data_IF_128392525233
#
_entry.id   IF_128392525233
#
_cell.length_a   1.000
_cell.length_b   1.000
_cell.length_c   1.000
_cell.angle_alpha   90.00
_cell.angle_beta   90.00
_cell.angle_gamma   90.00
#
_symmetry.space_group_name_H-M   'P 1'
#
loop_
_entity.id
_entity.type
_entity.pdbx_description
1 polymer ?
#
# COMPACT_ATOMS: atom_id res chain seq x y z
N UNK A 1 -5.64 -7.69 -23.57
CA UNK A 1 -4.06 -7.09 -24.70
C UNK A 1 -4.33 -5.72 -24.55
N UNK A 2 -3.20 -5.64 -23.53
CA UNK A 2 -3.42 -3.77 -23.14
C UNK A 2 -2.73 -2.89 -24.78
N UNK A 3 -3.10 -1.74 -24.97
CA UNK A 3 -2.52 -1.22 -25.93
C UNK A 3 -1.21 -0.53 -25.58
N UNK A 4 -0.22 -0.40 -26.32
CA UNK A 4 0.83 0.14 -25.80
C UNK A 4 0.48 1.72 -25.35
N UNK A 5 1.07 2.14 -24.05
CA UNK A 5 1.40 3.51 -23.52
C UNK A 5 2.15 4.03 -24.65
N UNK A 6 1.64 5.42 -25.02
CA UNK A 6 2.51 6.24 -25.83
C UNK A 6 2.97 7.52 -25.11
N UNK A 7 4.40 8.15 -24.98
CA UNK A 7 4.22 9.06 -24.43
C UNK A 7 4.36 10.57 -25.45
N UNK A 8 3.89 11.66 -24.65
CA UNK A 8 4.03 12.83 -25.21
C UNK A 8 4.54 13.83 -25.12
N UNK A 9 5.61 14.83 -25.04
CA UNK A 9 6.69 15.78 -24.89
C UNK A 9 5.92 16.75 -25.28
N UNK A 10 5.49 17.84 -24.42
CA UNK A 10 5.64 18.97 -25.05
C UNK A 10 5.21 20.18 -23.69
N UNK A 11 4.48 21.60 -23.74
CA UNK A 11 4.71 22.52 -23.06
C UNK A 11 3.26 22.00 -22.60
N UNK A 12 2.92 21.97 -21.01
CA UNK A 12 1.55 22.03 -20.49
C UNK A 12 0.82 23.53 -21.04
N UNK A 13 -0.43 23.68 -21.89
CA UNK A 13 -0.87 25.00 -22.29
C UNK A 13 -1.88 25.10 -21.58
N UNK A 14 -2.87 23.89 -20.66
CA UNK A 14 -3.59 23.93 -20.22
C UNK A 14 -3.89 22.41 -18.99
N UNK A 15 -4.16 23.06 -17.69
CA UNK A 15 -4.65 21.97 -17.15
C UNK A 15 -5.94 22.08 -15.89
N UNK A 16 -6.66 21.60 -16.41
CA UNK A 16 -8.07 21.93 -15.48
C UNK A 16 -8.49 20.31 -15.24
N UNK A 17 -9.11 21.13 -13.37
CA UNK A 17 -9.65 19.82 -12.22
C UNK A 17 -11.41 19.81 -12.79
N UNK A 18 -11.52 19.12 -13.41
CA UNK A 18 -13.39 18.71 -14.19
C UNK A 18 -13.94 18.78 -13.12
N UNK A 19 -13.31 18.41 -11.51
CA UNK A 19 -14.40 18.06 -10.09
C UNK A 19 -13.24 17.92 -9.25
N UNK A 20 -13.78 18.97 -8.05
CA UNK A 20 -12.54 18.69 -7.21
C UNK A 20 -13.48 18.87 -5.91
N UNK A 21 -13.15 17.80 -5.08
CA UNK A 21 -14.36 18.51 -3.23
C UNK A 21 -13.15 19.32 -3.16
N UNK A 22 -13.98 20.86 -2.94
CA UNK A 22 -13.35 21.50 -2.71
C UNK A 22 -13.78 22.01 -0.50
N UNK A 23 -12.47 22.03 0.33
CA UNK A 23 -12.65 22.09 1.44
C UNK A 23 -13.15 23.67 1.80
N UNK A 24 -13.85 24.21 1.39
CA UNK A 24 -14.83 25.25 1.66
C UNK A 24 -15.88 25.28 1.28
N UNK A 25 -16.27 24.11 0.76
CA UNK A 25 -17.88 23.70 0.53
C UNK A 25 -18.46 22.48 1.73
N UNK A 26 -17.67 22.31 2.98
CA UNK A 26 -17.31 21.32 4.04
C UNK A 26 -18.53 20.78 4.49
N UNK A 27 -20.27 21.49 4.35
CA UNK A 27 -21.37 21.29 5.13
C UNK A 27 -21.34 19.74 5.03
N UNK A 28 -22.13 19.73 3.28
CA UNK A 28 -22.61 18.12 2.69
C UNK A 28 -21.88 17.08 2.56
N UNK A 29 -20.12 17.34 2.24
CA UNK A 29 -19.79 16.21 1.36
C UNK A 29 -18.96 15.56 1.75
N UNK A 30 -18.47 16.11 3.41
CA UNK A 30 -17.39 15.28 4.07
C UNK A 30 -17.73 13.73 4.51
N UNK A 31 -17.22 12.76 4.27
CA UNK A 31 -17.35 11.12 4.79
C UNK A 31 -17.25 11.23 6.11
N UNK A 32 -17.89 10.51 7.13
CA UNK A 32 -17.74 10.39 8.37
C UNK A 32 -16.58 9.28 8.77
N UNK A 33 -15.88 9.85 9.59
CA UNK A 33 -14.61 9.08 10.11
C UNK A 33 -14.93 7.87 10.14
N UNK A 34 -13.68 7.27 9.69
CA UNK A 34 -13.96 5.23 9.90
C UNK A 34 -14.03 4.92 11.37
N UNK A 35 -15.34 4.73 11.93
CA UNK A 35 -15.70 4.54 13.48
C UNK A 35 -14.53 3.25 13.31
N UNK A 36 -13.67 3.34 14.22
CA UNK A 36 -12.49 2.70 15.02
C UNK A 36 -13.15 1.35 15.47
N UNK A 37 -14.41 0.81 16.31
CA UNK A 37 -14.96 -0.17 16.58
C UNK A 37 -15.32 -0.47 15.54
N UNK A 38 -15.87 -0.52 13.92
CA UNK A 38 -15.97 -1.13 12.92
C UNK A 38 -14.83 -2.25 12.64
N UNK A 39 -13.70 -1.94 12.81
CA UNK A 39 -12.79 -2.79 12.52
C UNK A 39 -12.89 -4.10 13.45
N UNK A 40 -13.34 -3.69 14.80
CA UNK A 40 -13.29 -4.56 15.78
C UNK A 40 -14.57 -5.15 15.60
N UNK A 41 -15.50 -5.00 14.74
CA UNK A 41 -16.48 -6.11 14.03
C UNK A 41 -16.66 -6.68 12.75
N UNK A 42 -15.26 -6.63 12.09
CA UNK A 42 -14.61 -6.86 10.53
C UNK A 42 -14.90 -8.70 11.45
N UNK A 43 -14.92 -9.20 10.44
CA UNK A 43 -15.10 -10.88 10.81
C UNK A 43 -13.40 -11.76 10.53
N UNK A 44 -12.44 -10.57 9.84
CA UNK A 44 -10.89 -10.96 10.10
C UNK A 44 -10.06 -10.71 11.55
N UNK A 45 -10.82 -9.65 12.44
CA UNK A 45 -10.51 -9.36 13.51
C UNK A 45 -11.27 -10.35 14.46
N UNK A 46 -12.45 -10.92 14.23
CA UNK A 46 -13.37 -11.69 14.83
C UNK A 46 -12.22 -12.94 14.80
N UNK A 47 -12.16 -13.27 13.44
CA UNK A 47 -11.23 -14.64 13.56
C UNK A 47 -9.97 -14.54 14.35
N UNK A 48 -8.95 -13.46 13.83
CA UNK A 48 -7.81 -13.65 15.06
C UNK A 48 -7.85 -13.48 16.33
N UNK A 49 -8.08 -12.45 16.59
CA UNK A 49 -8.55 -12.04 18.07
C UNK A 49 -9.61 -12.81 19.09
N UNK A 50 -10.50 -13.60 18.48
CA UNK A 50 -11.80 -14.98 19.00
C UNK A 50 -11.25 -16.28 18.72
N UNK A 51 -11.19 -16.45 17.38
CA UNK A 51 -10.90 -17.96 16.69
C UNK A 51 -9.83 -18.63 16.75
N UNK A 52 -8.86 -17.63 16.54
CA UNK A 52 -7.57 -18.30 16.35
C UNK A 52 -7.25 -18.77 18.26
N UNK A 53 -7.00 -17.57 19.03
CA UNK A 53 -6.72 -18.04 20.41
C UNK A 53 -7.35 -19.15 21.26
N UNK A 54 -9.12 -19.29 20.60
CA UNK A 54 -9.73 -20.28 21.33
C UNK A 54 -9.21 -21.40 20.81
N UNK A 55 -8.93 -21.94 19.74
CA UNK A 55 -8.13 -22.82 18.39
C UNK A 55 -7.32 -23.58 19.39
N UNK A 56 -5.91 -21.84 19.49
CA UNK A 56 -4.57 -22.65 20.10
C UNK A 56 -4.84 -23.17 21.72
N UNK A 57 -6.00 -22.71 22.47
CA UNK A 57 -6.10 -23.07 23.97
C UNK A 57 -6.69 -24.87 23.67
N UNK A 58 -7.77 -24.78 22.33
CA UNK A 58 -8.52 -26.12 22.65
C UNK A 58 -7.36 -27.36 21.59
N UNK A 59 -6.51 -26.68 21.29
CA UNK A 59 -5.34 -27.74 20.90
C UNK A 59 -4.17 -27.61 21.34
N UNK A 60 -4.49 -27.71 22.91
CA UNK A 60 -3.08 -27.39 24.19
C UNK A 60 -1.90 -26.55 23.64
N UNK A 61 -2.15 -25.58 22.84
CA UNK A 61 -0.82 -24.73 22.62
C UNK A 61 -1.18 -23.42 23.45
N UNK A 62 -1.72 -23.34 24.68
CA UNK A 62 -1.91 -22.48 25.78
C UNK A 62 -1.11 -21.52 25.59
N UNK A 63 0.27 -21.90 25.26
CA UNK A 63 1.52 -20.63 25.24
C UNK A 63 1.21 -19.78 24.13
N UNK A 64 0.67 -20.54 23.33
CA UNK A 64 0.37 -19.11 21.78
C UNK A 64 -0.97 -18.52 22.07
N UNK A 65 -2.08 -18.93 22.82
CA UNK A 65 -3.12 -18.65 22.91
C UNK A 65 -2.58 -17.20 24.08
N UNK A 66 -1.69 -17.17 25.10
CA UNK A 66 -0.98 -16.71 26.00
C UNK A 66 -0.22 -15.52 25.10
N UNK A 67 0.62 -16.34 24.35
CA UNK A 67 1.32 -15.12 23.34
C UNK A 67 0.55 -14.30 22.76
N UNK A 68 -0.54 -14.61 21.80
CA UNK A 68 -1.51 -13.96 21.40
C UNK A 68 -2.08 -12.45 22.05
N UNK A 69 -2.70 -13.01 23.67
CA UNK A 69 -2.94 -11.85 23.85
C UNK A 69 -2.04 -10.65 24.87
N UNK A 70 -1.36 -11.74 25.14
CA UNK A 70 0.50 -10.55 25.23
C UNK A 70 0.29 -9.32 24.46
N UNK A 71 1.10 -9.61 23.15
CA UNK A 71 0.90 -9.47 22.27
C UNK A 71 -0.16 -8.50 21.75
N UNK A 72 -1.81 -8.45 21.79
CA UNK A 72 -2.85 -7.91 21.73
C UNK A 72 -2.41 -6.66 23.16
N UNK A 73 -2.15 -6.81 24.15
CA UNK A 73 -2.07 -5.84 25.06
C UNK A 73 -0.73 -5.18 24.63
N UNK A 74 0.18 -5.55 24.50
CA UNK A 74 1.20 -4.71 23.69
C UNK A 74 1.24 -3.85 23.01
N UNK A 75 0.45 -4.08 22.01
CA UNK A 75 0.20 -3.54 20.46
C UNK A 75 -0.98 -2.63 20.95
N UNK A 76 -1.48 -2.81 21.91
CA UNK A 76 -2.79 -1.80 22.85
C UNK A 76 -1.83 -0.25 23.18
N UNK A 77 -0.86 -1.03 23.99
CA UNK A 77 -0.25 -0.18 25.14
C UNK A 77 0.91 0.73 24.21
N UNK A 78 1.46 -0.03 23.07
CA UNK A 78 1.84 0.56 21.66
C UNK A 78 0.95 1.85 21.23
N UNK A 79 0.22 1.38 20.55
CA UNK A 79 -1.32 2.00 20.01
C UNK A 79 -1.25 3.32 21.06
N UNK A 80 -1.48 3.43 22.37
CA UNK A 80 -2.01 4.40 23.49
C UNK A 80 -0.97 5.41 23.39
N UNK A 81 0.76 5.09 23.42
CA UNK A 81 1.88 5.82 23.25
C UNK A 81 2.08 6.52 22.10
N UNK A 82 1.85 5.69 21.07
CA UNK A 82 1.59 6.49 19.84
C UNK A 82 0.59 7.55 19.41
N UNK A 83 -0.68 7.43 20.16
CA UNK A 83 -1.68 8.28 20.37
C UNK A 83 -1.04 9.90 21.32
N UNK A 84 -0.98 9.35 22.44
CA UNK A 84 -0.24 10.03 23.43
C UNK A 84 0.94 11.31 23.15
N UNK A 85 1.71 10.76 22.08
CA UNK A 85 2.87 11.16 21.41
C UNK A 85 2.51 11.65 20.07
N UNK A 86 1.28 11.42 19.19
CA UNK A 86 0.31 12.37 18.56
C UNK A 86 -0.25 13.26 18.82
N UNK A 87 -1.12 13.39 20.00
CA UNK A 87 -1.71 14.14 20.55
C UNK A 87 -0.97 15.71 20.70
N UNK A 88 0.28 15.37 20.74
CA UNK A 88 1.35 17.02 21.57
C UNK A 88 1.70 17.33 20.43
N UNK A 89 1.80 16.81 18.66
CA UNK A 89 2.12 17.23 17.57
C UNK A 89 1.32 18.42 17.09
N UNK A 90 1.42 19.50 17.12
CA UNK A 90 -0.31 20.85 16.50
C UNK A 90 0.52 20.89 15.16
N UNK A 91 1.56 20.77 14.38
CA UNK A 91 1.96 21.01 13.23
C UNK A 91 2.55 19.42 12.72
N UNK A 92 1.84 18.58 12.63
CA UNK A 92 2.75 17.06 11.93
C UNK A 92 3.27 16.95 10.71
N UNK A 93 4.22 16.37 10.79
CA UNK A 93 4.67 16.00 9.19
C UNK A 93 3.41 14.72 8.35
N UNK A 94 3.32 15.63 7.05
CA UNK A 94 2.41 14.44 6.12
C UNK A 94 2.60 13.41 6.19
N UNK A 95 3.71 12.44 6.73
CA UNK A 95 3.93 11.15 6.65
C UNK A 95 3.74 10.84 7.88
N UNK A 96 3.46 11.41 8.90
CA UNK A 96 3.74 11.21 10.60
C UNK A 96 2.32 10.30 10.80
N UNK A 97 2.38 9.68 12.00
CA UNK A 97 0.87 9.00 12.53
C UNK A 97 0.80 9.67 13.17
N UNK A 98 1.00 11.06 13.80
CA UNK A 98 -0.36 12.26 14.29
C UNK A 98 -0.96 12.90 13.38
N UNK A 99 -0.27 13.28 11.48
CA UNK A 99 -1.02 13.46 10.47
C UNK A 99 -2.05 12.55 10.20
N UNK A 100 -1.94 11.30 9.94
CA UNK A 100 -2.86 9.93 9.01
C UNK A 100 -3.85 9.51 10.00
N UNK A 101 -4.01 9.67 11.57
CA UNK A 101 -4.43 9.62 12.08
C UNK A 101 -5.95 10.48 12.20
N UNK A 102 -6.19 11.69 11.90
CA UNK A 102 -7.13 12.82 11.94
C UNK A 102 -7.13 12.79 10.52
N UNK A 103 -7.40 12.02 9.54
CA UNK A 103 -7.87 12.15 8.32
C UNK A 103 -8.91 12.31 8.15
N UNK A 104 -9.48 13.58 7.30
CA UNK A 104 -10.43 13.99 6.68
C UNK A 104 -10.46 13.54 5.34
N UNK A 105 -12.15 12.97 4.66
CA UNK A 105 -11.85 12.57 3.52
C UNK A 105 -13.16 13.30 2.81
N UNK A 106 -12.90 14.30 2.00
CA UNK A 106 -13.95 14.82 1.05
C UNK A 106 -14.34 14.16 -0.61
N UNK A 107 -15.30 13.68 -0.52
CA UNK A 107 -16.09 13.00 -1.65
C UNK A 107 -17.11 14.02 -2.84
N UNK A 108 -16.75 13.22 -3.98
CA UNK A 108 -18.18 14.28 -5.07
C UNK A 108 -17.90 13.00 -5.72
N UNK A 109 -19.45 13.34 -7.39
CA UNK A 109 -19.89 12.26 -8.02
C UNK A 109 -18.57 11.47 -8.35
N UNK A 110 -17.57 12.06 -8.89
CA UNK A 110 -16.14 11.11 -9.64
C UNK A 110 -14.71 11.68 -9.17
N UNK A 111 -14.73 12.37 -7.63
CA UNK A 111 -13.38 12.82 -7.09
C UNK A 111 -13.51 12.42 -5.66
N UNK A 112 -12.17 12.18 -4.99
CA UNK A 112 -11.86 12.36 -3.52
C UNK A 112 -10.48 13.02 -2.78
N UNK A 113 -10.83 13.55 -2.33
CA UNK A 113 -9.50 14.47 -1.37
C UNK A 113 -9.33 13.60 -0.06
N UNK A 114 -8.50 12.99 0.43
CA UNK A 114 -8.13 12.64 1.58
C UNK A 114 -6.75 14.08 2.43
N UNK A 115 -7.34 14.55 3.36
CA UNK A 115 -6.73 15.78 4.01
C UNK A 115 -6.44 15.42 5.27
N UNK A 116 -5.03 15.51 6.16
CA UNK A 116 -4.43 15.09 6.89
C UNK A 116 -4.89 16.43 7.57
N UNK A 117 -4.75 15.97 9.31
CA UNK A 117 -4.47 16.78 10.29
C UNK A 117 -3.90 18.39 10.36
N UNK A 118 -2.83 18.24 9.35
CA UNK A 118 -2.12 19.33 8.86
C UNK A 118 -2.40 20.63 7.85
N UNK A 119 -3.77 20.00 7.20
CA UNK A 119 -4.68 20.53 6.04
C UNK A 119 -4.16 20.31 5.30
N UNK A 120 -3.08 19.51 4.57
CA UNK A 120 -2.17 19.17 3.48
C UNK A 120 -2.93 18.03 3.05
N UNK A 121 -2.89 17.93 1.37
CA UNK A 121 -4.05 16.81 0.58
C UNK A 121 -2.75 15.16 0.97
N UNK A 122 -3.38 14.43 0.94
CA UNK A 122 -2.49 12.94 1.25
C UNK A 122 -2.88 12.38 0.30
N UNK A 123 -4.14 11.82 -0.17
CA UNK A 123 -4.30 11.44 -1.31
C UNK A 123 -5.54 12.04 -2.02
N UNK A 124 -5.44 12.45 -3.31
CA UNK A 124 -6.48 12.55 -4.40
C UNK A 124 -6.53 11.39 -5.63
N UNK A 125 -8.12 11.07 -5.72
CA UNK A 125 -8.28 11.08 -6.86
C UNK A 125 -9.32 12.36 -7.71
N UNK A 126 -8.18 12.82 -8.54
CA UNK A 126 -8.53 14.19 -9.44
C UNK A 126 -9.07 13.96 -11.06
N UNK A 127 -10.18 14.14 -11.11
CA UNK A 127 -10.40 14.07 -13.03
C UNK A 127 -9.79 15.33 -13.72
N UNK A 128 -8.82 14.97 -14.37
CA UNK A 128 -7.94 16.05 -14.82
C UNK A 128 -8.00 16.18 -16.52
N UNK A 129 -8.02 16.90 -16.95
CA UNK A 129 -7.89 17.51 -18.29
C UNK A 129 -6.67 18.17 -18.61
N UNK A 130 -5.69 18.30 -19.94
CA UNK A 130 -4.54 18.73 -20.18
C UNK A 130 -4.57 18.87 -21.66
N UNK A 131 -4.01 20.01 -21.84
CA UNK A 131 -3.37 20.16 -23.34
C UNK A 131 -1.89 20.45 -23.52
N UNK A 132 -1.47 19.39 -23.94
CA UNK A 132 0.09 19.36 -24.73
C UNK A 132 0.77 19.08 -26.02
N UNK A 133 1.08 19.41 -26.91
CA UNK A 133 1.42 19.37 -28.10
C UNK A 133 0.29 19.57 -28.87
N UNK A 134 -0.09 20.10 -28.73
CA UNK A 134 -2.23 20.28 -29.22
C UNK A 134 -2.63 19.80 -28.88
N UNK A 135 -3.00 18.77 -28.44
CA UNK A 135 -3.82 17.51 -28.31
C UNK A 135 -4.50 17.61 -26.75
N UNK A 136 -5.70 17.71 -26.78
CA UNK A 136 -6.11 17.37 -25.64
C UNK A 136 -6.33 15.96 -24.71
N UNK A 137 -5.75 15.28 -23.47
CA UNK A 137 -5.82 14.45 -22.82
C UNK A 137 -6.77 14.12 -21.45
N UNK A 138 -7.34 13.35 -21.56
CA UNK A 138 -8.15 13.33 -20.33
C UNK A 138 -7.43 11.85 -19.40
N UNK A 139 -7.45 11.94 -17.67
CA UNK A 139 -7.52 11.15 -17.09
C UNK A 139 -7.93 11.58 -15.47
N UNK A 140 -7.49 9.90 -14.82
CA UNK A 140 -8.09 10.32 -13.23
C UNK A 140 -6.11 10.26 -12.34
N UNK A 141 -5.99 11.66 -12.11
CA UNK A 141 -4.43 11.39 -11.33
C UNK A 141 -4.67 11.46 -9.64
N UNK A 142 -3.72 10.95 -9.45
CA UNK A 142 -3.16 10.82 -8.10
C UNK A 142 -2.96 12.09 -7.22
N UNK A 143 -3.02 13.20 -7.61
CA UNK A 143 -1.68 13.82 -7.14
C UNK A 143 -1.82 14.74 -8.12
N UNK A 144 -1.14 16.46 -8.33
CA UNK A 144 -0.63 17.45 -8.89
C UNK A 144 0.64 18.12 -8.55
N UNK A 145 1.65 17.81 -9.72
CA UNK A 145 2.77 19.32 -9.12
C UNK A 145 3.23 19.82 -9.94
N UNK A 146 2.44 20.09 -11.21
CA UNK A 146 3.07 20.47 -12.41
C UNK A 146 1.98 21.60 -12.67
N UNK A 147 2.11 22.93 -13.16
CA UNK A 147 1.58 24.16 -13.84
C UNK A 147 1.52 24.57 -14.67
N UNK A 148 1.07 25.36 -15.52
CA UNK A 148 0.29 25.77 -16.56
C UNK A 148 1.75 26.13 -17.04
N UNK A 149 2.64 25.83 -18.81
CA UNK A 149 3.56 25.84 -18.71
C UNK A 149 4.82 25.83 -18.32
N UNK A 150 5.21 24.45 -17.68
CA UNK A 150 5.78 23.32 -17.55
C UNK A 150 5.78 22.49 -19.11
N UNK A 151 6.98 22.31 -18.85
CA UNK A 151 7.80 20.93 -20.03
C UNK A 151 6.85 19.87 -18.96
N UNK A 152 6.68 19.00 -19.74
CA UNK A 152 6.09 17.70 -19.46
C UNK A 152 5.91 16.53 -20.22
N UNK A 153 5.98 15.34 -19.68
CA UNK A 153 5.89 14.33 -20.29
C UNK A 153 5.12 13.36 -19.95
N UNK A 154 3.47 13.39 -21.12
CA UNK A 154 2.57 12.66 -20.71
C UNK A 154 2.88 11.38 -21.45
N UNK A 155 1.96 10.20 -20.55
CA UNK A 155 1.68 8.67 -20.63
C UNK A 155 0.72 8.64 -20.98
N UNK A 156 -0.03 8.34 -22.45
CA UNK A 156 -1.25 8.44 -22.53
C UNK A 156 -1.46 6.72 -23.17
N UNK A 157 -2.88 5.80 -23.30
CA UNK A 157 -3.25 5.30 -24.08
C UNK A 157 -3.29 5.89 -25.55
N UNK A 158 -3.60 4.55 -26.54
CA UNK A 158 -4.25 4.93 -28.06
C UNK A 158 -5.45 5.91 -27.79
N UNK A 159 -6.01 5.94 -26.63
CA UNK A 159 -7.99 6.90 -27.13
C UNK A 159 -7.73 7.77 -26.35
N UNK A 160 -6.39 8.32 -25.70
CA UNK A 160 -5.97 9.73 -25.68
C UNK A 160 -6.41 9.55 -23.90
N UNK A 161 -6.27 8.72 -22.78
CA UNK A 161 -6.59 7.98 -21.67
C UNK A 161 -5.06 8.73 -21.01
N UNK A 162 -4.98 9.67 -20.51
CA UNK A 162 -4.37 10.03 -19.50
C UNK A 162 -3.78 8.78 -17.98
N UNK A 163 -2.87 8.35 -18.43
CA UNK A 163 -2.61 7.45 -17.45
C UNK A 163 -1.16 7.96 -16.52
N UNK A 164 -0.17 8.90 -16.65
CA UNK A 164 0.79 9.92 -15.90
C UNK A 164 1.07 11.35 -16.38
N UNK A 165 1.42 11.87 -15.61
CA UNK A 165 2.58 12.93 -16.14
C UNK A 165 3.71 12.99 -15.27
N UNK A 166 5.00 13.27 -16.25
CA UNK A 166 6.10 13.14 -15.79
C UNK A 166 6.89 14.47 -16.14
N UNK A 167 7.83 15.02 -15.24
CA UNK A 167 9.34 15.95 -15.67
C UNK A 167 9.33 15.57 -16.95
N UNK A 168 10.20 16.21 -17.63
CA UNK A 168 11.45 16.48 -18.63
C UNK A 168 12.96 15.37 -18.48
N UNK A 169 12.79 15.53 -17.20
CA UNK A 169 14.19 14.89 -16.58
C UNK A 169 13.43 13.59 -15.73
N UNK A 170 12.18 13.54 -15.71
CA UNK A 170 11.85 12.28 -15.33
C UNK A 170 11.74 12.33 -13.62
N UNK A 171 12.26 13.36 -13.04
CA UNK A 171 12.36 13.38 -11.73
C UNK A 171 11.21 13.21 -10.80
N UNK A 172 10.11 13.73 -11.21
CA UNK A 172 8.55 14.19 -10.26
C UNK A 172 8.22 13.41 -11.47
N UNK A 173 6.87 13.06 -10.73
CA UNK A 173 5.38 12.30 -11.78
C UNK A 173 4.42 12.03 -10.67
N UNK A 174 3.48 12.37 -11.54
CA UNK A 174 2.11 11.58 -11.17
C UNK A 174 1.33 10.67 -11.83
N UNK A 175 1.03 9.83 -11.43
CA UNK A 175 0.41 8.69 -11.92
C UNK A 175 -1.37 8.83 -11.81
N UNK A 176 -2.00 7.53 -12.49
CA UNK A 176 -3.44 7.35 -11.81
C UNK A 176 -3.24 6.77 -10.44
N UNK A 177 -4.55 7.77 -10.06
CA UNK A 177 -4.70 7.20 -8.98
C UNK A 177 -5.00 5.99 -8.32
N UNK A 178 -5.81 4.48 -9.24
CA UNK A 178 -5.60 3.62 -9.32
C UNK A 178 -4.28 2.74 -9.14
N UNK A 179 -2.92 3.08 -9.10
CA UNK A 179 -1.46 2.84 -9.13
C UNK A 179 -1.70 2.25 -7.57
N UNK A 180 -0.49 1.39 -8.05
CA UNK A 180 0.53 0.96 -6.56
C UNK A 180 1.43 1.86 -6.18
N UNK A 181 1.94 2.04 -5.02
CA UNK A 181 3.60 2.50 -4.27
C UNK A 181 4.34 1.38 -4.57
N UNK A 182 4.08 0.27 -5.32
CA UNK A 182 4.86 -0.56 -5.64
C UNK A 182 4.81 -1.15 -7.30
N UNK A 183 5.82 -1.51 -8.08
CA UNK A 183 5.72 -1.83 -8.96
C UNK A 183 5.48 -2.98 -9.41
N UNK A 184 5.52 -4.10 -10.00
CA UNK A 184 5.01 -5.65 -10.11
C UNK A 184 6.17 -6.83 -9.64
N UNK A 185 7.84 -5.77 -9.43
CA UNK A 185 8.71 -6.27 -9.13
C UNK A 185 8.89 -5.96 -7.70
N UNK A 186 8.87 -4.49 -7.09
CA UNK A 186 8.15 -4.74 -5.43
C UNK A 186 7.41 -5.13 -5.14
N UNK A 187 6.29 -5.85 -5.95
CA UNK A 187 5.31 -7.03 -5.25
C UNK A 187 5.89 -8.34 -5.17
N UNK A 188 6.22 -8.18 -6.01
CA UNK A 188 6.89 -10.23 -6.61
C UNK A 188 8.20 -10.14 -5.36
N UNK A 189 9.07 -9.24 -5.02
CA UNK A 189 10.27 -9.38 -4.02
C UNK A 189 9.40 -9.24 -2.54
N UNK A 190 8.18 -8.55 -2.34
CA UNK A 190 7.70 -8.85 -0.57
C UNK A 190 6.75 -10.04 -0.86
N UNK A 191 6.26 -10.64 -1.82
CA UNK A 191 5.69 -12.13 -1.95
C UNK A 191 6.58 -12.89 -1.62
N UNK A 192 7.98 -12.96 -2.26
CA UNK A 192 9.50 -13.53 -2.42
C UNK A 192 9.91 -13.49 -0.58
N UNK A 193 10.00 -12.76 -0.29
CA UNK A 193 10.59 -12.14 1.05
C UNK A 193 9.04 -13.17 2.31
N UNK A 194 7.95 -12.75 2.09
CA UNK A 194 6.74 -13.59 2.69
C UNK A 194 6.96 -14.87 2.43
N UNK A 195 7.24 -15.24 1.86
CA UNK A 195 7.36 -16.79 1.46
C UNK A 195 8.62 -17.57 1.67
N UNK A 196 9.80 -16.88 1.74
CA UNK A 196 11.21 -17.19 2.25
C UNK A 196 10.95 -16.89 3.82
N UNK A 197 9.99 -16.44 4.47
CA UNK A 197 10.21 -16.20 6.03
C UNK A 197 8.99 -17.14 6.88
N UNK A 198 8.16 -17.35 5.79
CA UNK A 198 7.24 -18.38 6.12
C UNK A 198 8.27 -19.84 6.04
N UNK A 199 9.16 -19.94 5.08
CA UNK A 199 9.67 -21.52 4.99
C UNK A 199 10.50 -21.54 5.96
N UNK A 200 11.31 -20.60 6.49
CA UNK A 200 12.23 -20.54 7.41
C UNK A 200 11.23 -20.98 8.74
N UNK A 201 10.49 -20.18 8.94
CA UNK A 201 9.09 -20.05 10.43
C UNK A 201 8.91 -21.32 10.09
N UNK A 202 8.81 -22.59 9.00
CA UNK A 202 8.25 -23.73 9.33
C UNK A 202 9.17 -24.54 9.53
N UNK A 203 10.25 -24.78 8.77
CA UNK A 203 11.56 -25.38 9.42
C UNK A 203 12.33 -25.10 10.20
N UNK A 204 12.25 -23.90 10.95
CA UNK A 204 12.95 -23.71 12.39
C UNK A 204 12.18 -23.87 13.01
N UNK A 205 10.99 -23.63 13.18
CA UNK A 205 9.99 -23.83 14.48
C UNK A 205 9.39 -24.93 14.45
N UNK A 206 8.21 -24.91 13.42
CA UNK A 206 7.44 -25.92 13.21
C UNK A 206 7.47 -27.37 13.44
N UNK A 207 8.61 -27.61 12.21
CA UNK A 207 9.37 -29.00 12.04
C UNK A 207 9.70 -29.26 13.56
N UNK A 208 10.64 -28.94 14.08
CA UNK A 208 11.16 -28.99 15.59
C UNK A 208 9.93 -29.45 16.57
N UNK A 209 9.03 -29.03 16.67
CA UNK A 209 8.31 -28.70 17.62
C UNK A 209 7.49 -29.89 17.29
N UNK A 210 6.87 -30.27 15.52
CA UNK A 210 6.45 -31.14 16.03
C UNK A 210 7.62 -31.93 16.00
N UNK A 211 8.71 -32.41 15.53
CA UNK A 211 9.67 -33.78 15.84
C UNK A 211 9.38 -33.93 17.65
N UNK A 212 9.58 -32.96 18.28
CA UNK A 212 9.39 -33.29 19.81
C UNK A 212 8.38 -33.45 20.47
N UNK A 213 7.15 -33.06 19.77
CA UNK A 213 6.25 -33.75 19.98
C UNK A 213 5.99 -34.76 19.70
N UNK A 214 5.76 -35.10 18.49
CA UNK A 214 6.04 -36.95 18.33
C UNK A 214 6.96 -37.71 19.09
N UNK A 215 8.01 -37.15 19.56
CA UNK A 215 9.15 -37.93 20.16
C UNK A 215 8.90 -37.90 22.10
N UNK A 216 7.96 -37.19 22.59
CA UNK A 216 7.30 -36.98 23.88
C UNK A 216 6.13 -38.02 23.84
N UNK A 217 5.60 -38.23 22.69
CA UNK A 217 3.78 -38.90 22.43
C UNK A 217 3.99 -40.56 23.22
N UNK A 218 3.52 -40.88 23.78
CA UNK A 218 3.32 -42.37 24.32
C UNK A 218 3.72 -43.96 23.07
N UNK A 219 3.40 -43.11 21.88
CA UNK A 219 3.62 -43.92 20.86
C UNK A 219 5.18 -44.12 20.19
N UNK A 220 5.72 -42.77 20.47
CA UNK A 220 7.03 -42.07 19.82
C UNK A 220 7.19 -42.21 18.34
N UNK A 221 8.20 -42.83 17.46
CA UNK A 221 7.79 -42.31 16.13
C UNK A 221 7.67 -44.00 15.64
N UNK A 222 6.53 -44.11 15.84
CA UNK A 222 5.91 -45.49 15.93
C UNK A 222 5.41 -46.06 13.97
N UNK A 223 5.46 -45.11 13.58
CA UNK A 223 4.89 -45.04 12.12
C UNK A 223 5.63 -44.47 11.06
N UNK A 224 6.81 -44.39 10.79
CA UNK A 224 8.03 -44.05 10.05
C UNK A 224 7.04 -43.31 8.76
N UNK A 225 6.11 -43.51 7.92
CA UNK A 225 5.41 -43.34 6.46
C UNK A 225 4.42 -41.81 7.10
N UNK A 226 3.55 -42.48 8.65
CA UNK A 226 2.77 -41.60 9.22
C UNK A 226 3.54 -40.47 9.77
N UNK A 227 4.55 -40.37 10.32
CA UNK A 227 5.47 -39.35 11.22
C UNK A 227 6.13 -38.81 10.30
N UNK A 228 6.38 -38.94 9.00
CA UNK A 228 6.70 -38.19 7.95
C UNK A 228 5.98 -37.56 7.46
N UNK A 229 4.96 -38.34 6.86
CA UNK A 229 3.65 -37.61 6.30
C UNK A 229 3.28 -36.04 7.10
N UNK A 230 3.16 -36.52 8.33
CA UNK A 230 2.82 -35.34 9.50
C UNK A 230 3.89 -34.38 9.44
N UNK A 231 5.20 -34.36 9.40
CA UNK A 231 6.53 -33.81 9.78
C UNK A 231 6.96 -33.02 8.05
N UNK A 232 6.47 -33.37 7.04
CA UNK A 232 6.67 -33.19 5.74
C UNK A 232 4.91 -32.23 5.31
N UNK A 233 4.12 -33.14 5.46
CA UNK A 233 2.85 -33.00 4.67
C UNK A 233 2.21 -31.95 5.55
N UNK A 234 2.14 -31.95 6.62
CA UNK A 234 1.56 -30.61 7.20
C UNK A 234 1.62 -29.26 7.28
N UNK A 235 3.03 -29.35 7.09
CA UNK A 235 4.26 -27.76 6.84
C UNK A 235 3.40 -27.45 5.49
N UNK A 236 3.81 -28.41 5.05
CA UNK A 236 4.10 -28.15 3.50
C UNK A 236 2.13 -27.82 2.88
N UNK A 237 0.97 -28.50 3.51
CA UNK A 237 -0.28 -27.87 3.44
C UNK A 237 -0.81 -26.87 3.62
N UNK A 238 -0.01 -26.11 4.85
CA UNK A 238 -0.48 -24.80 5.76
C UNK A 238 0.73 -23.74 4.58
N UNK A 239 1.56 -24.50 4.38
CA UNK A 239 2.02 -23.29 3.46
C UNK A 239 1.62 -23.07 2.06
N UNK A 240 1.22 -24.28 1.33
CA UNK A 240 0.15 -24.00 0.26
C UNK A 240 -0.93 -23.12 0.60
N UNK A 241 -1.53 -23.59 1.81
CA UNK A 241 -3.08 -22.54 1.94
C UNK A 241 -2.68 -21.36 2.23
N UNK A 242 -1.72 -20.82 2.91
CA UNK A 242 -1.29 -19.45 3.39
C UNK A 242 -0.42 -19.14 2.21
N UNK A 243 -0.08 -19.80 1.23
CA UNK A 243 0.20 -18.98 -0.05
C UNK A 243 -0.89 -18.74 -1.40
N UNK A 244 -1.68 -19.68 -0.66
CA UNK A 244 -3.21 -19.53 -1.31
C UNK A 244 -4.08 -18.55 -1.37
N UNK A 245 -3.89 -18.26 -0.04
CA UNK A 245 -4.52 -17.38 0.95
C UNK A 245 -3.84 -15.51 0.76
N UNK A 246 -2.55 -15.74 0.77
CA UNK A 246 -2.21 -14.80 0.75
C UNK A 246 -1.78 -14.32 -0.94
N UNK A 247 -1.88 -15.19 -1.98
CA UNK A 247 -1.86 -15.11 -3.12
C UNK A 247 -3.57 -14.76 -3.90
N UNK A 248 -4.76 -15.43 -3.05
CA UNK A 248 -6.05 -15.01 -3.45
C UNK A 248 -6.16 -14.08 -3.25
N UNK A 249 -6.21 -13.84 -1.85
CA UNK A 249 -6.48 -12.12 -1.30
C UNK A 249 -5.61 -10.93 -1.65
N UNK A 250 -4.36 -11.17 -1.93
CA UNK A 250 -3.43 -9.88 -2.48
C UNK A 250 -3.00 -9.92 -3.32
N UNK A 251 -3.56 -11.31 -4.28
CA UNK A 251 -2.94 -10.92 -5.67
C UNK A 251 -4.04 -10.28 -6.84
N UNK A 252 -5.75 -10.39 -6.45
CA UNK A 252 -6.06 -9.84 -7.80
C UNK A 252 -6.23 -8.53 -7.38
N UNK A 253 -6.78 -7.83 -6.37
CA UNK A 253 -6.52 -6.01 -5.98
C UNK A 253 -5.69 -5.58 -6.19
N UNK A 254 -4.42 -5.99 -5.91
CA UNK A 254 -2.60 -5.48 -5.61
C UNK A 254 -2.17 -5.72 -7.21
N UNK A 255 -2.55 -6.65 -7.96
CA UNK A 255 -1.57 -6.87 -9.24
C UNK A 255 -1.90 -5.73 -9.90
N UNK A 256 -3.49 -5.32 -10.30
CA UNK A 256 -3.81 -4.16 -11.07
C UNK A 256 -3.46 -3.56 -11.46
N UNK A 257 -3.28 -2.35 -9.59
CA UNK A 257 -2.56 -1.51 -9.58
C UNK A 257 -0.73 -1.90 -10.19
N UNK A 258 -0.57 -2.73 -9.31
CA UNK A 258 1.22 -2.91 -10.00
C UNK A 258 1.68 -3.32 -10.77
N UNK A 259 0.38 -3.43 -11.64
CA UNK A 259 0.93 -4.06 -13.26
C UNK A 259 0.95 -2.56 -13.88
N UNK A 260 -0.25 -1.98 -13.83
CA UNK A 260 -0.46 -0.70 -14.15
C UNK A 260 0.94 0.37 -13.86
N UNK A 261 1.45 0.19 -12.68
CA UNK A 261 2.63 1.12 -12.11
C UNK A 261 3.76 0.55 -13.00
N UNK A 262 3.87 -0.71 -13.04
CA UNK A 262 4.72 -1.08 -13.69
C UNK A 262 4.99 -0.69 -15.67
N UNK A 263 3.51 -1.17 -15.94
CA UNK A 263 3.65 -0.55 -17.43
C UNK A 263 3.81 1.65 -17.95
N UNK A 264 3.39 1.94 -16.59
CA UNK A 264 3.93 3.26 -16.68
C UNK A 264 4.82 3.69 -16.94
N UNK A 265 5.84 2.97 -15.48
CA UNK A 265 7.27 3.13 -15.91
C UNK A 265 8.17 2.58 -16.83
N UNK A 266 7.54 1.45 -17.19
CA UNK A 266 8.40 0.83 -18.55
C UNK A 266 7.77 1.74 -19.59
N UNK A 267 7.14 2.70 -19.74
CA UNK A 267 6.95 3.38 -20.83
C UNK A 267 7.30 4.57 -20.74
N UNK A 268 7.93 5.25 -19.21
CA UNK A 268 8.97 6.25 -18.89
C UNK A 268 10.08 5.51 -18.99
N UNK A 269 10.56 4.46 -19.87
CA UNK A 269 11.73 3.97 -19.93
C UNK A 269 12.45 3.74 -18.52
N UNK A 270 11.76 3.54 -17.23
CA UNK A 270 12.41 3.53 -16.40
C UNK A 270 12.16 1.80 -15.86
N UNK A 271 13.34 1.41 -15.29
CA UNK A 271 13.35 0.14 -14.17
C UNK A 271 11.96 0.20 -13.19
N UNK A 272 11.70 -1.37 -13.44
CA UNK A 272 10.56 -1.56 -12.49
C UNK A 272 11.20 -1.51 -11.19
N UNK A 273 10.71 -0.60 -10.20
CA UNK A 273 11.44 -0.54 -9.04
C UNK A 273 11.37 -1.26 -7.98
N UNK A 274 12.20 -2.74 -7.74
CA UNK A 274 12.00 -3.40 -6.93
C UNK A 274 12.77 -3.20 -5.78
N UNK A 275 13.42 -2.16 -5.36
CA UNK A 275 14.08 -1.71 -4.08
C UNK A 275 13.49 -0.19 -3.63
N UNK A 276 12.76 0.52 -4.26
CA UNK A 276 12.32 2.20 -4.20
C UNK A 276 10.70 1.82 -3.99
N UNK A 277 10.57 1.91 -2.53
CA UNK A 277 9.13 2.38 -2.07
C UNK A 277 8.43 3.89 -2.30
N UNK A 278 8.13 4.04 -3.10
CA UNK A 278 7.46 5.38 -3.07
C UNK A 278 6.91 6.37 -2.25
N UNK A 279 5.90 5.75 -1.25
CA UNK A 279 5.81 6.27 0.00
C UNK A 279 7.09 6.89 1.29
N UNK A 280 8.58 6.34 0.86
CA UNK A 280 9.70 6.92 1.33
C UNK A 280 10.09 7.56 0.08
N UNK A 281 10.25 7.82 -0.71
CA UNK A 281 10.83 8.78 -1.52
C UNK A 281 9.93 10.43 -1.87
N UNK A 282 8.43 10.08 -0.76
CA UNK A 282 8.06 10.94 -1.27
C UNK A 282 8.18 11.53 0.33
N UNK A 283 8.39 10.78 1.62
CA UNK A 283 9.10 11.35 2.76
C UNK A 283 10.52 11.59 2.56
N UNK A 284 11.36 11.81 1.88
CA UNK A 284 12.72 11.58 1.45
C UNK A 284 12.46 13.04 1.17
N UNK A 285 11.67 13.45 0.07
CA UNK A 285 11.56 14.32 -0.94
C UNK A 285 10.95 15.49 0.25
N UNK A 286 10.40 14.93 1.14
CA UNK A 286 10.04 16.47 2.26
C UNK A 286 10.43 16.43 2.98
N UNK A 287 11.52 16.02 3.72
CA UNK A 287 12.45 15.78 4.35
C UNK A 287 13.48 17.09 4.03
N UNK A 288 13.95 17.02 2.61
CA UNK A 288 14.91 17.84 1.97
C UNK A 288 14.16 18.65 1.39
N UNK A 289 13.05 19.44 1.79
CA UNK A 289 12.23 20.50 1.40
C UNK A 289 12.21 20.40 -0.38
N UNK A 290 12.22 19.17 -0.50
CA UNK A 290 11.65 19.34 -2.12
C UNK A 290 10.40 19.18 -2.93
N UNK A 291 9.25 18.98 -2.00
CA UNK A 291 7.65 19.28 -2.07
C UNK A 291 7.55 20.48 -1.98
N UNK A 292 6.62 20.74 -2.75
CA UNK A 292 6.52 21.96 -2.73
C UNK A 292 4.92 22.40 -2.07
N UNK A 293 4.67 23.78 -1.50
CA UNK A 293 3.38 23.78 -0.92
C UNK A 293 1.99 23.51 -2.07
N UNK A 294 2.38 24.02 -2.84
CA UNK A 294 1.07 23.59 -4.09
C UNK A 294 1.14 21.85 -4.76
N UNK A 295 2.34 21.19 -4.17
CA UNK A 295 1.93 20.07 -4.26
C UNK A 295 0.71 19.14 -3.65
N UNK A 296 -0.07 18.87 -4.52
CA UNK A 296 -1.24 17.73 -3.69
C UNK A 296 -1.25 16.42 -4.48
N UNK A 297 -1.87 15.72 -3.62
CA UNK A 297 -1.85 13.94 -3.40
C UNK A 297 -0.33 13.83 -3.52
N UNK A 298 -0.58 12.40 -4.02
CA UNK A 298 0.05 11.69 -4.46
C UNK A 298 1.30 11.82 -5.33
N UNK A 299 2.57 12.52 -5.16
CA UNK A 299 3.24 12.61 -5.90
C UNK A 299 4.89 11.27 -6.18
N UNK A 300 5.14 11.32 -7.13
CA UNK A 300 6.59 10.58 -6.82
C UNK A 300 7.65 10.74 -7.30
N UNK A 301 8.71 11.11 -6.32
CA UNK A 301 9.62 11.78 -6.58
C UNK A 301 10.82 10.23 -6.86
N UNK A 302 11.72 10.52 -8.26
CA UNK A 302 12.98 9.76 -8.30
C UNK A 302 13.79 10.10 -6.95
N UNK A 303 14.58 8.89 -6.44
CA UNK A 303 15.48 9.48 -5.65
C UNK A 303 16.91 10.22 -6.08
N UNK A 304 16.96 11.50 -5.71
CA UNK A 304 18.22 12.25 -6.18
C UNK A 304 19.39 11.31 -6.51
N UNK A 305 20.05 11.45 -7.67
CA UNK A 305 21.32 11.13 -7.80
C UNK A 305 22.17 11.73 -6.81
N UNK A 306 22.71 10.47 -5.84
CA UNK A 306 23.77 10.86 -4.58
C UNK A 306 24.64 11.31 -5.74
N UNK A 307 25.14 12.49 -5.63
CA UNK A 307 26.71 13.05 -6.48
C UNK A 307 27.52 12.62 -5.35
#
# INVERSE_FOLDING_TARGET
>A
MSSPLRLVEGKLTALRFLERPDQDSAGNHQMSPVNPEARKKSLGYWFTHTVVPILAALTGNGAAANALVFQQTNEDLVLARLNAAADKVEHPATWSYANIRETRTFVSANAFVTVGKNDKILFAKLPVEIETGGETYRGFLGGQCFDVGDDVVAVVDRRGRLFALSSPDRRRMVMDHACSDTGLAGLTRSLWLAWKWMFIGMNCFLVPIMALVLWTADRGFSNLDVDLAMLLGVPLTIGILLALVLGVRLSWSDWLPAWRTSSILKALGRPDLCTVDFLDTRTEAERNGQARDTDIGQIYYAPALKT
#
